data_IF_153974189740
#
_entry.id   IF_153974189740
#
_cell.length_a   1.000
_cell.length_b   1.000
_cell.length_c   1.000
_cell.angle_alpha   90.00
_cell.angle_beta   90.00
_cell.angle_gamma   90.00
#
_symmetry.space_group_name_H-M   'P 1'
#
loop_
_entity.id
_entity.type
_entity.pdbx_description
1 polymer ?
#
# COMPACT_ATOMS: atom_id res chain seq x y z
N UNK A 1 8.44 -34.59 -17.39
CA UNK A 1 8.88 -33.75 -15.82
C UNK A 1 9.71 -35.17 -15.52
N UNK A 2 11.02 -35.46 -14.95
CA UNK A 2 11.05 -36.65 -14.44
C UNK A 2 10.31 -36.89 -12.75
N UNK A 3 10.73 -37.93 -12.25
CA UNK A 3 9.91 -38.46 -10.43
C UNK A 3 10.24 -37.27 -9.98
N UNK A 4 11.97 -37.31 -10.02
CA UNK A 4 12.79 -36.18 -9.23
C UNK A 4 12.63 -34.55 -9.13
N UNK A 5 12.21 -34.43 -10.07
CA UNK A 5 11.97 -33.24 -10.58
C UNK A 5 10.05 -32.57 -9.98
N UNK A 6 9.76 -33.74 -10.16
CA UNK A 6 8.35 -33.51 -9.67
C UNK A 6 8.28 -33.23 -8.15
N UNK A 7 9.33 -34.17 -6.96
CA UNK A 7 9.28 -34.52 -5.90
C UNK A 7 9.48 -33.17 -5.30
N UNK A 8 10.84 -32.82 -6.00
CA UNK A 8 11.34 -31.24 -5.61
C UNK A 8 10.84 -30.32 -5.88
N UNK A 9 9.82 -29.73 -6.84
CA UNK A 9 8.68 -28.55 -6.69
C UNK A 9 7.95 -28.48 -5.79
N UNK A 10 7.27 -30.17 -5.62
CA UNK A 10 6.15 -30.48 -4.33
C UNK A 10 6.39 -29.72 -3.39
N UNK A 11 7.97 -30.17 -2.88
CA UNK A 11 8.66 -29.84 -1.44
C UNK A 11 9.35 -28.80 -1.58
N UNK A 12 9.35 -28.20 -3.04
CA UNK A 12 10.40 -26.52 -2.43
C UNK A 12 9.14 -25.61 -1.47
N UNK A 13 7.74 -25.99 -1.57
CA UNK A 13 6.10 -25.31 -0.64
C UNK A 13 6.47 -25.67 0.15
N UNK A 14 7.54 -26.54 1.14
CA UNK A 14 7.16 -26.68 2.29
C UNK A 14 8.85 -26.13 2.55
N UNK A 15 8.24 -25.24 3.53
CA UNK A 15 9.48 -24.14 4.43
C UNK A 15 10.55 -25.15 5.18
N UNK A 16 11.94 -24.63 5.48
CA UNK A 16 12.58 -25.03 6.33
C UNK A 16 11.95 -24.91 7.67
N UNK A 17 12.51 -26.19 8.83
CA UNK A 17 12.20 -25.80 10.10
C UNK A 17 12.84 -24.48 10.54
N UNK A 18 11.83 -23.89 11.43
CA UNK A 18 11.79 -22.04 11.71
C UNK A 18 12.05 -21.54 11.12
N UNK A 19 12.13 -21.17 9.89
CA UNK A 19 11.79 -20.54 9.02
C UNK A 19 10.97 -19.09 9.06
N UNK A 20 10.93 -17.95 9.33
CA UNK A 20 9.79 -17.10 9.55
C UNK A 20 9.93 -16.70 7.75
N UNK A 21 8.46 -17.10 7.15
CA UNK A 21 7.83 -17.09 6.11
C UNK A 21 6.78 -16.19 5.72
N UNK A 22 6.99 -15.06 5.37
CA UNK A 22 5.70 -14.05 4.65
C UNK A 22 5.18 -14.48 3.56
N UNK A 23 4.55 -15.75 3.75
CA UNK A 23 3.91 -16.13 2.13
C UNK A 23 2.36 -15.40 1.60
N UNK A 24 2.60 -14.66 0.78
CA UNK A 24 1.36 -13.73 0.11
C UNK A 24 0.57 -14.75 -0.60
N UNK A 25 0.92 -16.03 -0.95
CA UNK A 25 -0.07 -16.85 -1.88
C UNK A 25 -0.02 -18.36 -0.92
N UNK A 26 -0.95 -19.06 -1.65
CA UNK A 26 -0.53 -20.57 -1.45
C UNK A 26 -1.41 -21.26 0.16
N UNK A 27 -1.14 -22.50 0.66
CA UNK A 27 -1.96 -22.56 1.52
C UNK A 27 -1.64 -22.59 2.91
N UNK A 28 -0.30 -21.92 2.59
CA UNK A 28 0.83 -21.55 3.93
C UNK A 28 0.57 -19.88 4.28
N UNK A 29 -0.27 -19.00 3.21
CA UNK A 29 -0.35 -18.01 3.56
C UNK A 29 -1.37 -17.28 4.72
N UNK A 30 -0.94 -16.44 5.06
CA UNK A 30 -1.55 -16.08 6.58
C UNK A 30 -3.04 -15.98 5.86
N UNK A 31 -3.18 -15.41 5.06
CA UNK A 31 -4.66 -14.65 4.44
C UNK A 31 -5.72 -16.14 4.84
N UNK A 32 -4.83 -17.21 3.78
CA UNK A 32 -5.56 -18.77 3.89
C UNK A 32 -5.27 -19.75 5.34
N UNK A 33 -4.46 -19.45 6.02
CA UNK A 33 -4.60 -20.23 7.66
C UNK A 33 -5.85 -18.76 8.40
N UNK A 34 -5.77 -17.77 8.37
CA UNK A 34 -6.83 -16.91 8.62
C UNK A 34 -8.47 -17.29 8.37
N UNK A 35 -8.09 -17.43 6.92
CA UNK A 35 -9.40 -18.14 6.63
C UNK A 35 -9.76 -19.32 7.39
N UNK A 36 -9.12 -20.42 7.05
CA UNK A 36 -9.35 -21.95 7.94
C UNK A 36 -9.69 -22.06 9.25
N UNK A 37 -9.14 -20.90 10.30
CA UNK A 37 -8.91 -20.56 11.60
C UNK A 37 -10.89 -20.24 11.76
N UNK A 38 -11.09 -19.14 10.87
CA UNK A 38 -12.05 -18.63 11.28
C UNK A 38 -13.55 -19.32 10.69
N UNK A 39 -13.18 -20.66 9.47
CA UNK A 39 -14.43 -21.28 9.61
C UNK A 39 -14.20 -22.31 10.12
N UNK A 40 -13.36 -22.83 10.96
CA UNK A 40 -13.48 -23.77 12.27
C UNK A 40 -13.77 -24.79 11.52
N UNK A 41 -13.13 -25.40 10.26
CA UNK A 41 -12.70 -26.36 9.87
C UNK A 41 -11.78 -26.90 9.16
N UNK A 42 -10.92 -27.86 10.06
CA UNK A 42 -10.00 -28.63 10.24
C UNK A 42 -10.60 -29.69 8.43
N UNK A 43 -9.81 -28.81 7.70
CA UNK A 43 -9.84 -29.49 6.29
C UNK A 43 -9.47 -30.93 5.82
N UNK A 44 -10.05 -31.61 5.92
CA UNK A 44 -9.65 -33.17 5.77
C UNK A 44 -8.92 -33.43 4.20
N UNK A 45 -8.99 -32.52 3.37
CA UNK A 45 -9.07 -32.64 2.00
C UNK A 45 -8.64 -31.42 1.57
N UNK A 46 -7.31 -30.91 0.56
CA UNK A 46 -6.85 -29.64 0.38
C UNK A 46 -8.00 -29.20 -0.78
N UNK A 47 -7.97 -27.93 -0.01
CA UNK A 47 -9.42 -26.88 -0.98
C UNK A 47 -8.78 -27.01 -2.23
N UNK A 48 -9.59 -27.43 -3.30
CA UNK A 48 -9.20 -26.88 -4.76
C UNK A 48 -9.69 -25.72 -4.39
N UNK A 49 -9.09 -24.40 -3.83
CA UNK A 49 -9.75 -22.43 -3.90
C UNK A 49 -9.53 -22.55 -5.14
N UNK A 50 -10.51 -22.42 -6.15
CA UNK A 50 -11.01 -21.30 -6.85
C UNK A 50 -11.87 -20.51 -6.53
N UNK A 51 -11.30 -20.05 -5.29
CA UNK A 51 -11.83 -18.57 -4.66
C UNK A 51 -11.79 -17.51 -6.05
N UNK A 52 -12.48 -17.77 -7.14
CA UNK A 52 -12.74 -16.12 -7.66
C UNK A 52 -12.42 -14.73 -6.61
N UNK A 53 -11.64 -14.06 -6.81
CA UNK A 53 -11.51 -13.22 -5.38
C UNK A 53 -12.70 -12.52 -5.26
N UNK A 54 -13.44 -12.54 -4.16
CA UNK A 54 -14.35 -11.32 -3.94
C UNK A 54 -14.64 -9.91 -4.72
N UNK A 55 -14.81 -9.59 -5.26
CA UNK A 55 -14.73 -7.92 -6.09
C UNK A 55 -14.30 -6.73 -4.83
N UNK A 56 -13.43 -6.89 -3.66
CA UNK A 56 -13.65 -5.39 -2.56
C UNK A 56 -13.71 -4.25 -3.63
N UNK A 57 -14.74 -3.68 -3.73
CA UNK A 57 -14.49 -2.64 -4.55
C UNK A 57 -13.47 -1.66 -3.98
N UNK A 58 -12.25 -1.72 -4.38
CA UNK A 58 -11.49 -0.39 -3.71
C UNK A 58 -12.11 0.37 -3.54
N UNK A 59 -11.63 1.13 -2.23
CA UNK A 59 -12.88 2.53 -1.55
C UNK A 59 -12.63 3.61 -2.70
N UNK A 60 -13.35 4.35 -3.17
CA UNK A 60 -12.64 5.23 -4.20
C UNK A 60 -12.31 5.74 -3.23
N UNK A 61 -11.13 6.68 -4.20
CA UNK A 61 -10.53 7.88 -3.77
C UNK A 61 -10.89 9.33 -3.11
N UNK A 62 -12.73 9.63 -3.18
CA UNK A 62 -12.78 10.18 -2.19
C UNK A 62 -13.86 9.29 -0.49
N UNK A 63 -13.60 8.34 -0.60
CA UNK A 63 -14.38 7.76 0.37
C UNK A 63 -12.51 7.04 1.72
N UNK A 64 -11.48 7.36 0.75
CA UNK A 64 -10.50 7.71 1.31
C UNK A 64 -9.96 8.53 2.55
N UNK A 65 -10.36 9.87 1.59
CA UNK A 65 -9.56 11.21 1.85
C UNK A 65 -11.59 11.33 3.31
N UNK A 66 -12.58 10.88 2.88
CA UNK A 66 -13.37 10.83 4.00
C UNK A 66 -12.89 9.81 5.54
N UNK A 67 -11.96 8.99 5.31
CA UNK A 67 -11.91 8.36 6.50
C UNK A 67 -10.58 8.99 6.93
N UNK A 68 -9.60 9.05 6.23
CA UNK A 68 -7.98 9.77 6.46
C UNK A 68 -9.17 11.16 7.37
N UNK A 69 -9.16 12.12 6.90
CA UNK A 69 -9.55 13.14 6.97
C UNK A 69 -10.92 13.85 7.46
N UNK A 70 -11.65 13.07 7.69
CA UNK A 70 -13.31 12.94 7.91
C UNK A 70 -14.17 14.13 7.08
N UNK A 71 -13.36 14.17 6.20
CA UNK A 71 -14.25 15.31 5.22
C UNK A 71 -14.59 14.78 3.69
N UNK A 72 -15.85 15.05 3.42
CA UNK A 72 -16.08 14.74 1.99
C UNK A 72 -15.72 15.16 1.08
N UNK A 73 -14.85 15.48 0.41
CA UNK A 73 -14.36 15.93 -1.51
C UNK A 73 -15.21 16.59 -2.24
N UNK A 74 -16.21 15.29 -1.95
CA UNK A 74 -17.46 15.59 -3.03
C UNK A 74 -18.52 16.60 -2.95
N UNK A 75 -18.36 17.40 -1.68
CA UNK A 75 -19.53 18.10 -1.26
C UNK A 75 -18.95 19.57 -0.98
N UNK A 76 -19.68 20.52 -1.39
CA UNK A 76 -19.21 21.79 -1.21
C UNK A 76 -19.55 22.73 -0.44
N UNK A 77 -18.61 22.95 0.06
CA UNK A 77 -18.45 23.92 1.90
C UNK A 77 -19.47 24.91 1.52
N UNK A 78 -19.08 25.43 0.47
CA UNK A 78 -20.45 26.82 0.66
C UNK A 78 -21.72 26.39 0.68
N UNK A 79 -22.36 25.63 0.36
CA UNK A 79 -23.58 25.25 -0.24
C UNK A 79 -23.82 23.85 0.02
N UNK A 80 -23.55 23.00 0.52
CA UNK A 80 -23.21 21.64 0.93
C UNK A 80 -23.79 20.81 -0.42
N UNK A 81 -23.47 20.97 -1.62
CA UNK A 81 -24.61 20.53 -2.96
C UNK A 81 -23.19 19.36 -3.29
N UNK A 82 -23.97 18.38 -4.21
CA UNK A 82 -22.49 17.32 -4.68
C UNK A 82 -21.80 17.47 -5.59
N UNK A 83 -21.08 17.82 -5.59
CA UNK A 83 -19.80 17.80 -6.77
C UNK A 83 -19.63 16.65 -7.78
N UNK A 84 -18.85 16.79 -8.87
CA UNK A 84 -18.37 15.82 -9.59
C UNK A 84 -17.50 16.08 -10.19
N UNK A 85 -16.50 15.18 -10.48
CA UNK A 85 -14.89 15.31 -11.10
C UNK A 85 -15.03 15.36 -12.44
N UNK A 86 -14.93 16.49 -12.92
CA UNK A 86 -15.00 16.92 -14.52
C UNK A 86 -13.79 16.60 -15.30
N UNK A 87 -12.67 16.70 -14.92
CA UNK A 87 -11.12 16.16 -15.43
C UNK A 87 -10.32 15.83 -14.35
N UNK A 88 -8.81 15.13 -14.96
CA UNK A 88 -7.92 15.17 -14.03
C UNK A 88 -6.95 15.83 -14.72
N UNK A 89 -5.63 16.59 -14.31
CA UNK A 89 -5.11 17.88 -14.65
C UNK A 89 -3.55 16.95 -14.27
N UNK A 90 -2.80 16.26 -15.30
CA UNK A 90 -2.20 15.88 -14.48
C UNK A 90 -0.37 16.47 -15.01
N UNK A 91 -0.10 17.86 -16.23
CA UNK A 91 0.70 18.61 -16.44
C UNK A 91 1.22 19.38 -15.12
N UNK A 92 2.52 19.34 -14.48
CA UNK A 92 3.07 20.17 -13.50
C UNK A 92 3.13 21.33 -13.56
N UNK A 93 3.27 21.68 -15.00
CA UNK A 93 3.15 23.59 -15.32
C UNK A 93 1.96 23.99 -15.44
N UNK A 94 0.53 22.92 -16.13
CA UNK A 94 -0.42 23.60 -15.84
C UNK A 94 -0.70 23.64 -13.90
N UNK A 95 -0.81 22.66 -13.43
CA UNK A 95 -1.17 22.89 -11.71
C UNK A 95 -0.39 24.16 -11.38
N UNK A 96 0.60 24.02 -11.60
CA UNK A 96 1.16 25.35 -11.04
C UNK A 96 0.64 26.69 -11.39
N UNK A 97 0.50 26.72 -12.66
CA UNK A 97 -0.53 27.94 -12.73
C UNK A 97 -1.69 27.91 -12.26
N UNK A 98 -2.23 26.86 -12.05
CA UNK A 98 -4.08 27.27 -11.35
C UNK A 98 -3.50 27.09 -10.27
N UNK A 99 -2.67 27.13 -9.23
CA UNK A 99 -2.01 27.04 -7.72
C UNK A 99 -2.09 28.39 -7.77
N UNK A 100 -1.14 28.80 -8.53
CA UNK A 100 -0.37 30.25 -8.42
C UNK A 100 -1.77 31.45 -8.33
N UNK A 101 -2.51 31.05 -9.26
CA UNK A 101 -4.01 31.82 -10.16
C UNK A 101 -4.83 31.98 -8.86
N UNK A 102 -5.03 30.75 -8.06
CA UNK A 102 -5.47 30.88 -6.79
C UNK A 102 -5.26 31.76 -5.73
N UNK A 103 -4.08 30.78 -5.41
CA UNK A 103 -3.04 31.72 -4.25
C UNK A 103 -3.10 31.15 -2.86
N UNK A 104 -2.90 29.56 -3.84
CA UNK A 104 -2.97 28.52 -2.91
C UNK A 104 -1.60 28.23 -2.37
N UNK A 105 -1.27 28.49 -1.34
CA UNK A 105 0.14 28.36 -0.33
C UNK A 105 -0.32 27.09 0.11
N UNK A 106 0.51 25.74 -0.50
CA UNK A 106 0.55 24.23 0.18
C UNK A 106 1.79 24.37 0.83
N UNK A 107 1.71 24.57 2.33
CA UNK A 107 2.84 23.95 3.07
C UNK A 107 2.32 22.93 3.93
N UNK A 108 2.73 21.83 3.31
CA UNK A 108 2.79 20.82 3.54
C UNK A 108 4.16 20.87 4.69
N UNK A 109 3.49 20.44 5.91
CA UNK A 109 4.93 19.75 6.49
C UNK A 109 5.50 18.65 5.88
N UNK A 110 6.80 18.76 5.63
CA UNK A 110 7.43 17.56 5.02
C UNK A 110 7.82 16.68 6.33
N UNK A 111 7.16 15.96 6.19
CA UNK A 111 7.68 14.39 7.04
C UNK A 111 9.08 14.51 7.03
N UNK A 112 9.68 14.56 8.96
CA UNK A 112 11.28 14.44 9.08
C UNK A 112 11.61 13.48 8.20
N UNK A 113 12.75 13.70 7.98
CA UNK A 113 13.49 12.89 6.83
C UNK A 113 13.80 11.84 8.00
N UNK A 114 13.38 10.49 7.32
CA UNK A 114 14.09 9.12 8.30
C UNK A 114 15.13 8.94 9.17
N UNK A 115 15.24 8.91 10.15
CA UNK A 115 16.46 8.77 11.15
C UNK A 115 17.94 8.52 9.87
N UNK A 116 18.08 7.60 9.44
CA UNK A 116 19.12 7.13 8.37
C UNK A 116 19.55 8.21 7.66
N UNK A 117 18.94 8.70 7.01
CA UNK A 117 19.07 9.73 6.08
C UNK A 117 19.58 11.59 6.77
N UNK A 118 18.69 11.38 8.25
CA UNK A 118 19.39 12.13 9.40
C UNK A 118 20.97 12.57 9.76
N UNK A 119 21.44 10.87 9.97
CA UNK A 119 22.53 10.56 10.66
C UNK A 119 23.49 10.79 9.03
N UNK A 120 23.16 10.37 7.86
CA UNK A 120 24.34 10.23 6.78
C UNK A 120 24.44 11.72 6.17
N UNK A 121 23.14 13.04 6.43
CA UNK A 121 23.08 14.59 6.14
C UNK A 121 24.28 14.73 6.90
N UNK A 122 24.24 14.27 8.62
CA UNK A 122 25.06 15.11 9.58
C UNK A 122 26.31 14.89 9.29
N UNK A 123 26.63 13.65 9.44
CA UNK A 123 28.36 13.23 9.12
C UNK A 123 28.48 13.65 7.62
N UNK A 124 27.84 13.99 6.23
CA UNK A 124 28.59 14.70 4.92
C UNK A 124 28.22 15.94 5.33
N UNK A 125 27.60 16.63 6.61
CA UNK A 125 28.00 18.09 6.85
C UNK A 125 29.30 18.21 7.61
N UNK A 126 29.19 17.55 8.87
CA UNK A 126 30.74 17.53 9.64
C UNK A 126 32.03 17.42 8.44
N UNK A 127 32.25 16.68 7.61
CA UNK A 127 32.58 16.11 6.55
C UNK A 127 33.42 17.26 5.37
N UNK A 128 32.35 18.44 5.36
CA UNK A 128 32.39 19.79 5.02
C UNK A 128 32.81 21.08 6.31
N UNK A 129 32.73 20.54 7.27
CA UNK A 129 33.18 21.49 7.93
C UNK A 129 34.99 21.00 8.13
N UNK A 130 35.25 20.04 8.41
CA UNK A 130 36.95 20.29 8.57
C UNK A 130 37.83 20.40 7.62
N UNK A 131 37.80 21.31 6.68
CA UNK A 131 38.37 21.85 5.33
C UNK A 131 38.11 22.92 5.14
N UNK A 132 38.11 23.77 5.95
CA UNK A 132 38.37 25.58 5.83
C UNK A 132 39.46 25.78 7.27
#
# INVERSE_FOLDING_TARGET
MDYLEFIARVTSHIPDKDQVMVRYYGLYSNAHRGKIRKAGSALSHPPIIEEEPDYVPYKGWAEMIRRAYEVNPLCCPSCGGQMRIISFIEEPKIIDRIIAHLKLTFEAERPPPPHIVHQELLMAAEERGEYF
#
